data_IF_460114746984
#
_entry.id   IF_460114746984
#
_cell.length_a   1.000
_cell.length_b   1.000
_cell.length_c   1.000
_cell.angle_alpha   90.00
_cell.angle_beta   90.00
_cell.angle_gamma   90.00
#
_symmetry.space_group_name_H-M   'P 1'
#
loop_
_entity.id
_entity.type
_entity.pdbx_description
1 polymer ?
#
# COMPACT_ATOMS: atom_id res chain seq x y z
N UNK A 1 -9.86 -38.30 33.88
CA UNK A 1 -10.47 -37.64 32.68
C UNK A 1 -11.94 -37.63 32.96
N UNK A 2 -12.64 -36.50 33.51
CA UNK A 2 -14.28 -36.55 33.10
C UNK A 2 -15.03 -37.12 32.02
N UNK A 3 -15.63 -37.67 32.05
CA UNK A 3 -16.44 -38.60 30.72
C UNK A 3 -17.78 -37.32 30.34
N UNK A 4 -17.88 -36.26 29.36
CA UNK A 4 -18.46 -35.50 29.52
C UNK A 4 -19.82 -36.43 28.64
N UNK A 5 -20.89 -36.45 28.95
CA UNK A 5 -22.11 -36.10 28.14
C UNK A 5 -22.02 -35.33 27.18
N UNK A 6 -21.93 -35.82 26.18
CA UNK A 6 -21.92 -34.38 24.53
C UNK A 6 -23.43 -34.46 24.71
N UNK A 7 -24.40 -35.24 24.48
CA UNK A 7 -25.82 -34.97 24.47
C UNK A 7 -26.85 -34.33 25.17
N UNK A 8 -26.54 -33.96 26.83
CA UNK A 8 -27.02 -32.82 27.30
C UNK A 8 -26.37 -31.72 27.36
N UNK A 9 -25.20 -31.69 26.94
CA UNK A 9 -24.41 -30.02 26.73
C UNK A 9 -25.23 -29.11 25.68
N UNK A 10 -25.35 -28.15 26.33
CA UNK A 10 -26.53 -26.83 26.15
C UNK A 10 -25.54 -25.98 24.55
N UNK A 11 -26.29 -27.08 23.69
CA UNK A 11 -25.60 -25.95 21.77
C UNK A 11 -25.94 -24.90 21.74
N UNK A 12 -26.49 -24.05 22.23
CA UNK A 12 -27.04 -22.62 22.01
C UNK A 12 -25.79 -21.85 22.57
N UNK A 13 -24.82 -22.09 23.68
CA UNK A 13 -23.64 -21.26 23.83
C UNK A 13 -22.33 -21.32 22.77
N UNK A 14 -21.73 -20.81 22.59
CA UNK A 14 -20.87 -20.19 21.85
C UNK A 14 -19.73 -21.35 22.53
N UNK A 15 -18.71 -22.35 21.16
CA UNK A 15 -18.08 -23.17 21.62
C UNK A 15 -16.81 -22.81 22.20
N UNK A 16 -16.29 -21.47 22.45
CA UNK A 16 -15.48 -21.11 23.79
C UNK A 16 -16.21 -21.23 24.88
N UNK A 17 -17.03 -20.51 25.24
CA UNK A 17 -18.22 -20.90 26.85
C UNK A 17 -18.04 -22.27 26.79
N UNK A 18 -18.28 -23.13 25.64
CA UNK A 18 -18.32 -24.65 25.85
C UNK A 18 -16.90 -25.02 26.46
N UNK A 19 -16.07 -24.88 25.79
CA UNK A 19 -14.55 -25.41 25.93
C UNK A 19 -14.42 -24.78 27.65
N UNK A 20 -14.55 -23.59 28.35
CA UNK A 20 -13.82 -23.39 29.48
C UNK A 20 -14.92 -23.61 30.81
N UNK A 21 -16.19 -23.96 29.95
CA UNK A 21 -17.03 -24.72 31.20
C UNK A 21 -17.01 -26.05 31.55
N UNK A 22 -16.58 -27.03 30.14
CA UNK A 22 -16.23 -28.59 30.20
C UNK A 22 -14.78 -28.84 30.21
N UNK A 23 -14.12 -27.57 30.61
CA UNK A 23 -12.55 -27.71 30.60
C UNK A 23 -11.93 -28.69 29.56
N UNK A 24 -12.30 -28.43 28.37
CA UNK A 24 -11.97 -29.19 26.58
C UNK A 24 -11.50 -28.03 25.68
N UNK A 25 -10.96 -28.67 24.94
CA UNK A 25 -9.76 -27.82 23.92
C UNK A 25 -11.20 -27.40 22.76
N UNK A 26 -11.58 -26.20 22.30
CA UNK A 26 -12.02 -25.56 21.33
C UNK A 26 -11.87 -26.56 19.97
N UNK A 27 -11.09 -27.11 19.80
CA UNK A 27 -11.69 -27.66 18.41
C UNK A 27 -12.13 -29.42 18.88
N UNK A 28 -12.11 -29.40 20.14
CA UNK A 28 -12.47 -31.03 20.53
C UNK A 28 -14.29 -30.41 20.76
N UNK A 29 -14.84 -29.73 21.20
CA UNK A 29 -16.14 -28.83 21.34
C UNK A 29 -16.51 -28.50 19.99
N UNK A 30 -15.75 -28.50 19.26
CA UNK A 30 -16.12 -27.79 17.50
C UNK A 30 -16.16 -29.25 17.08
N UNK A 31 -15.80 -30.42 16.82
CA UNK A 31 -15.78 -31.54 16.31
C UNK A 31 -16.90 -32.26 16.50
N UNK A 32 -17.38 -32.55 18.19
CA UNK A 32 -18.49 -32.89 18.67
C UNK A 32 -19.82 -31.78 18.00
N UNK A 33 -19.86 -30.99 18.25
CA UNK A 33 -20.80 -29.83 17.73
C UNK A 33 -21.13 -30.31 16.31
N UNK A 34 -20.37 -30.65 15.34
CA UNK A 34 -20.49 -31.06 13.67
C UNK A 34 -20.98 -32.27 13.72
N UNK A 35 -20.33 -33.15 14.48
CA UNK A 35 -20.65 -34.65 14.42
C UNK A 35 -22.62 -35.01 15.08
N UNK A 36 -22.76 -33.92 15.71
CA UNK A 36 -23.97 -33.98 16.30
C UNK A 36 -24.54 -33.06 15.61
N UNK A 37 -24.37 -33.05 14.49
CA UNK A 37 -25.15 -32.17 13.75
C UNK A 37 -25.88 -30.60 14.45
N UNK A 38 -25.36 -30.26 15.47
CA UNK A 38 -25.72 -29.14 16.15
C UNK A 38 -25.24 -27.72 15.25
N UNK A 39 -24.50 -27.85 14.78
CA UNK A 39 -24.06 -26.58 13.87
C UNK A 39 -25.03 -25.45 13.70
N UNK A 40 -24.03 -24.65 13.88
CA UNK A 40 -25.43 -23.36 13.62
C UNK A 40 -26.36 -22.88 14.52
N UNK A 41 -26.26 -23.36 15.81
CA UNK A 41 -27.47 -23.15 16.67
C UNK A 41 -27.20 -22.44 17.86
N UNK A 42 -25.81 -21.97 18.01
CA UNK A 42 -25.37 -21.20 19.06
C UNK A 42 -25.44 -19.40 18.92
N UNK A 43 -26.38 -18.56 19.48
CA UNK A 43 -26.70 -17.53 19.20
C UNK A 43 -25.97 -16.30 18.89
N UNK A 44 -23.98 -16.59 19.79
CA UNK A 44 -23.38 -15.39 19.00
C UNK A 44 -21.96 -16.33 18.96
N UNK A 45 -21.71 -16.00 18.00
CA UNK A 45 -20.29 -16.31 17.28
C UNK A 45 -19.12 -15.83 18.36
N UNK A 46 -18.21 -16.40 18.69
CA UNK A 46 -17.09 -16.14 19.41
C UNK A 46 -16.07 -15.25 18.34
N UNK A 47 -15.86 -14.30 19.03
CA UNK A 47 -14.83 -13.16 17.88
C UNK A 47 -13.17 -13.76 18.51
N UNK A 48 -13.09 -13.67 16.92
CA UNK A 48 -11.69 -14.51 17.09
C UNK A 48 -10.41 -13.52 17.93
N UNK A 49 -9.38 -14.29 18.48
CA UNK A 49 -8.52 -13.50 19.93
C UNK A 49 -7.71 -12.43 18.71
N UNK A 50 -7.57 -13.24 17.41
CA UNK A 50 -6.66 -11.88 16.92
C UNK A 50 -7.42 -11.29 15.47
N UNK A 51 -8.76 -10.71 15.85
CA UNK A 51 -9.29 -9.57 15.65
C UNK A 51 -8.69 -8.47 15.93
N UNK A 52 -7.92 -7.82 14.91
CA UNK A 52 -7.36 -6.45 15.20
C UNK A 52 -6.25 -6.11 15.68
N UNK A 53 -5.33 -7.80 15.68
CA UNK A 53 -4.08 -7.43 15.81
C UNK A 53 -2.61 -7.87 14.64
N UNK A 54 -2.76 -6.64 14.33
CA UNK A 54 -1.30 -6.42 13.34
C UNK A 54 -0.39 -7.40 13.40
N UNK A 55 -0.32 -8.70 12.92
CA UNK A 55 0.70 -9.02 13.07
C UNK A 55 2.21 -8.76 12.43
N UNK A 56 2.20 -7.42 11.65
CA UNK A 56 3.36 -6.63 10.60
C UNK A 56 2.87 -5.86 11.56
N UNK A 57 2.68 -5.11 12.61
CA UNK A 57 3.29 -3.84 12.73
C UNK A 57 3.11 -3.65 14.48
N UNK A 58 4.74 -3.54 14.76
CA UNK A 58 4.90 -3.40 16.07
C UNK A 58 4.84 -1.44 16.82
N UNK A 59 4.26 -0.77 15.39
CA UNK A 59 3.90 0.28 16.05
C UNK A 59 2.69 1.07 16.13
N UNK A 60 2.11 1.59 16.91
CA UNK A 60 0.63 1.64 17.20
C UNK A 60 0.04 2.77 16.72
N UNK A 61 -1.22 2.56 15.78
CA UNK A 61 -2.20 3.79 15.51
C UNK A 61 -2.23 4.76 16.63
N UNK A 62 -1.76 6.24 16.37
CA UNK A 62 -1.54 6.73 14.58
C UNK A 62 0.13 7.09 14.27
N UNK A 63 0.56 6.38 15.04
CA UNK A 63 2.26 6.70 15.11
C UNK A 63 2.89 5.93 13.95
N UNK A 64 1.99 5.01 13.35
CA UNK A 64 2.29 4.01 12.08
C UNK A 64 2.68 5.32 11.14
N UNK A 65 1.70 6.08 11.00
CA UNK A 65 1.62 7.08 9.57
C UNK A 65 3.38 7.69 9.30
N UNK A 66 3.31 8.38 10.38
CA UNK A 66 4.67 9.42 10.93
C UNK A 66 5.73 8.33 10.46
N UNK A 67 5.67 7.24 11.32
CA UNK A 67 6.89 6.54 10.86
C UNK A 67 6.93 5.64 9.59
N UNK A 68 5.92 5.30 8.84
CA UNK A 68 5.74 4.79 7.76
C UNK A 68 6.25 6.02 6.51
N UNK A 69 6.12 7.05 6.73
CA UNK A 69 5.95 8.46 5.84
C UNK A 69 7.92 8.62 5.77
N UNK A 70 8.53 8.67 7.38
CA UNK A 70 9.46 8.53 7.39
C UNK A 70 10.52 7.69 6.47
N UNK A 71 10.31 6.35 6.64
CA UNK A 71 11.01 5.24 6.37
C UNK A 71 10.67 5.22 5.09
N UNK A 72 9.36 5.47 4.34
CA UNK A 72 9.76 5.64 2.56
C UNK A 72 10.65 6.98 2.41
N UNK A 73 10.70 7.58 3.11
CA UNK A 73 11.42 8.91 2.49
C UNK A 73 13.08 8.21 2.36
N UNK A 74 13.53 7.48 3.10
CA UNK A 74 14.80 6.95 3.42
C UNK A 74 14.99 5.86 2.30
N UNK A 75 13.87 5.04 2.28
CA UNK A 75 14.00 3.92 1.30
C UNK A 75 14.32 4.00 0.14
N UNK A 76 15.06 3.03 -0.68
CA UNK A 76 15.97 2.94 -2.03
C UNK A 76 14.93 2.72 -2.95
N UNK A 77 13.75 2.15 -2.68
CA UNK A 77 12.61 1.53 -3.19
C UNK A 77 11.57 2.53 -3.38
N UNK A 78 11.38 3.45 -2.50
CA UNK A 78 10.15 4.33 -2.43
C UNK A 78 10.73 5.54 -2.35
N UNK A 79 11.41 5.87 -2.03
CA UNK A 79 12.45 7.49 -1.97
C UNK A 79 12.18 8.19 -3.33
N UNK A 80 12.60 9.64 -3.03
CA UNK A 80 12.57 10.33 -4.16
C UNK A 80 14.21 9.87 -5.25
N UNK A 81 14.56 8.79 -5.23
CA UNK A 81 15.37 8.16 -5.91
C UNK A 81 15.24 7.57 -7.06
N UNK A 82 16.72 7.22 -7.85
CA UNK A 82 16.46 6.46 -9.32
C UNK A 82 16.31 5.35 -9.08
N UNK A 83 16.47 4.92 -8.03
CA UNK A 83 16.35 3.04 -7.82
C UNK A 83 15.11 2.77 -7.57
N UNK A 84 13.69 3.90 -7.27
CA UNK A 84 12.51 3.77 -7.00
C UNK A 84 11.80 3.15 -7.91
N UNK A 85 11.17 1.80 -7.13
CA UNK A 85 10.31 1.12 -8.17
C UNK A 85 9.09 1.64 -9.35
N UNK A 86 8.72 2.60 -9.22
CA UNK A 86 8.02 3.30 -10.16
C UNK A 86 8.77 4.05 -10.70
N UNK A 87 10.27 4.19 -11.06
CA UNK A 87 11.19 4.91 -11.92
C UNK A 87 11.34 4.14 -13.17
N UNK A 88 11.39 4.97 -14.37
CA UNK A 88 11.63 4.49 -15.70
C UNK A 88 12.54 5.02 -16.64
N UNK A 89 12.64 4.42 -17.86
CA UNK A 89 13.94 4.85 -18.47
C UNK A 89 13.48 6.09 -19.75
N UNK A 90 14.02 6.63 -19.93
CA UNK A 90 13.72 8.31 -20.72
C UNK A 90 14.55 8.84 -21.60
N UNK A 91 14.29 8.88 -22.56
CA UNK A 91 15.56 9.59 -23.77
C UNK A 91 14.98 11.42 -23.54
N UNK A 92 15.29 12.33 -22.94
CA UNK A 92 14.69 13.97 -23.33
C UNK A 92 16.14 14.31 -24.22
N UNK A 93 14.77 15.32 -25.61
CA UNK A 93 15.97 16.35 -26.06
C UNK A 93 15.15 17.83 -25.13
N UNK A 94 16.38 18.29 -24.70
CA UNK A 94 16.49 19.92 -24.65
C UNK A 94 15.85 20.65 -26.14
N UNK A 95 15.37 21.59 -26.10
CA UNK A 95 15.47 22.58 -26.95
C UNK A 95 16.32 23.28 -27.47
N UNK A 96 17.62 23.02 -26.77
CA UNK A 96 19.06 23.11 -27.14
C UNK A 96 19.23 21.87 -27.84
N UNK A 97 18.51 21.07 -28.55
CA UNK A 97 19.10 19.69 -28.93
C UNK A 97 19.99 19.01 -28.39
N UNK A 98 19.96 19.11 -26.86
CA UNK A 98 20.71 17.80 -25.55
C UNK A 98 20.13 16.99 -25.63
N UNK A 99 20.66 15.96 -25.66
CA UNK A 99 20.21 14.25 -25.42
C UNK A 99 20.58 14.29 -23.73
N UNK A 100 19.68 13.80 -23.42
CA UNK A 100 19.98 13.17 -21.85
C UNK A 100 18.75 11.96 -21.66
N UNK A 101 19.70 11.04 -20.90
CA UNK A 101 19.56 9.14 -20.91
C UNK A 101 18.91 9.32 -19.51
N UNK A 102 18.01 9.28 -18.98
CA UNK A 102 17.91 9.26 -17.69
C UNK A 102 16.95 7.93 -16.87
N UNK A 103 16.70 7.17 -15.93
CA UNK A 103 16.02 6.45 -15.27
C UNK A 103 14.87 6.59 -14.47
N UNK A 104 14.72 8.30 -13.78
CA UNK A 104 13.73 8.96 -13.37
C UNK A 104 13.66 10.11 -13.55
N UNK A 105 12.43 10.68 -13.86
CA UNK A 105 12.14 11.61 -14.94
C UNK A 105 11.88 12.98 -13.17
N UNK A 106 11.37 12.53 -12.38
CA UNK A 106 11.03 13.45 -11.06
C UNK A 106 12.59 13.87 -10.20
N UNK A 107 13.71 12.60 -10.51
CA UNK A 107 15.13 13.37 -10.02
C UNK A 107 15.59 14.45 -10.74
N UNK A 108 15.38 13.91 -12.22
CA UNK A 108 16.04 14.59 -13.41
C UNK A 108 15.36 15.85 -13.28
N UNK A 109 14.33 16.44 -13.16
CA UNK A 109 14.05 17.56 -13.02
C UNK A 109 13.90 18.24 -11.88
N UNK A 110 14.37 17.52 -10.22
CA UNK A 110 14.53 18.32 -9.59
C UNK A 110 16.47 18.67 -9.44
N UNK A 111 17.07 17.64 -10.23
CA UNK A 111 18.56 18.16 -10.17
C UNK A 111 18.70 19.09 -10.89
N UNK A 112 18.43 18.96 -11.76
CA UNK A 112 18.84 20.19 -13.07
C UNK A 112 17.63 21.31 -13.14
N UNK A 113 17.11 21.88 -12.17
CA UNK A 113 16.12 22.96 -12.14
C UNK A 113 16.51 24.32 -12.94
N UNK A 114 17.59 24.43 -12.85
CA UNK A 114 18.32 25.67 -14.10
C UNK A 114 17.62 25.33 -15.96
N UNK A 115 17.90 24.24 -16.17
CA UNK A 115 17.60 24.20 -17.38
C UNK A 115 16.17 24.35 -17.76
N UNK A 116 15.06 24.69 -16.81
CA UNK A 116 13.51 24.45 -16.65
C UNK A 116 13.18 26.41 -16.33
N UNK A 117 12.47 26.73 -16.84
CA UNK A 117 11.64 27.74 -16.21
C UNK A 117 11.05 27.68 -15.01
N UNK A 118 11.53 28.56 -13.58
CA UNK A 118 11.18 28.86 -12.55
C UNK A 118 10.07 28.22 -12.20
N UNK A 119 9.09 28.96 -12.91
CA UNK A 119 7.49 28.76 -12.71
C UNK A 119 7.14 27.43 -13.06
N UNK A 120 7.54 26.63 -13.53
CA UNK A 120 7.80 25.06 -14.06
C UNK A 120 8.07 23.71 -13.43
N UNK A 121 8.96 24.39 -12.23
CA UNK A 121 9.96 23.54 -11.49
C UNK A 121 9.23 23.45 -10.15
N UNK A 122 8.00 23.86 -10.01
CA UNK A 122 7.14 24.38 -8.71
C UNK A 122 6.56 23.04 -8.11
N UNK A 123 7.04 22.34 -7.64
CA UNK A 123 6.00 21.10 -6.67
C UNK A 123 5.17 21.44 -6.43
N UNK A 124 4.02 20.97 -6.97
CA UNK A 124 2.39 21.22 -6.58
C UNK A 124 2.13 19.76 -6.07
N UNK A 125 1.19 19.62 -4.90
CA UNK A 125 0.42 18.25 -4.62
C UNK A 125 -0.76 18.03 -5.43
N UNK A 126 -0.87 16.72 -5.95
CA UNK A 126 -1.93 16.49 -6.48
C UNK A 126 -2.67 15.46 -5.42
N UNK A 127 -3.85 16.09 -5.49
CA UNK A 127 -4.73 15.01 -4.09
C UNK A 127 -5.83 16.14 -3.15
N UNK A 128 -7.04 15.71 -3.17
CA UNK A 128 -8.34 16.35 -2.19
C UNK A 128 -7.71 16.15 -0.73
N UNK A 129 -8.77 15.89 0.04
CA UNK A 129 -9.11 15.98 1.45
C UNK A 129 -7.71 15.73 2.75
N UNK A 130 -7.65 14.38 2.09
CA UNK A 130 -6.70 13.49 2.99
C UNK A 130 -5.19 13.48 2.03
N UNK A 131 -4.95 14.47 1.02
CA UNK A 131 -3.26 14.34 0.85
C UNK A 131 -2.68 12.89 0.14
N UNK A 132 -3.62 12.17 -0.47
CA UNK A 132 -3.27 10.94 -0.68
C UNK A 132 -2.81 10.83 -2.28
N UNK A 133 -2.05 12.29 -3.17
CA UNK A 133 -1.79 11.63 -4.12
C UNK A 133 -0.56 12.88 -3.88
N UNK A 134 0.56 12.24 -5.53
CA UNK A 134 1.70 12.56 -5.52
C UNK A 134 2.43 14.13 -5.60
N UNK A 135 3.20 14.10 -5.56
CA UNK A 135 3.78 15.57 -6.34
C UNK A 135 3.90 15.38 -7.42
N UNK A 136 3.64 16.70 -7.83
CA UNK A 136 3.84 17.11 -9.68
C UNK A 136 4.38 18.44 -10.02
N UNK A 137 5.25 18.44 -10.68
CA UNK A 137 5.25 20.23 -11.29
C UNK A 137 5.48 19.72 -12.78
N UNK A 138 4.66 21.10 -13.58
CA UNK A 138 4.48 21.42 -14.63
C UNK A 138 5.24 20.34 -15.81
N UNK A 139 6.38 20.90 -15.65
CA UNK A 139 7.50 20.38 -16.12
C UNK A 139 7.44 18.54 -16.33
N UNK A 140 7.23 17.61 -15.48
CA UNK A 140 7.49 16.85 -15.02
C UNK A 140 6.31 16.03 -15.83
N UNK A 141 4.83 16.64 -15.94
CA UNK A 141 3.54 16.86 -16.49
C UNK A 141 3.59 17.23 -18.23
N UNK A 142 4.19 17.79 -18.23
CA UNK A 142 4.86 18.04 -19.87
C UNK A 142 5.24 16.86 -20.44
N UNK A 143 6.60 16.49 -19.86
CA UNK A 143 7.49 15.40 -20.22
C UNK A 143 6.85 13.93 -20.13
N UNK A 144 6.03 13.95 -19.22
CA UNK A 144 4.89 12.66 -19.23
C UNK A 144 3.83 12.85 -20.22
N UNK A 145 3.18 13.57 -20.14
CA UNK A 145 2.40 13.46 -21.62
C UNK A 145 2.77 13.22 -22.62
N UNK A 146 4.16 13.92 -23.02
CA UNK A 146 4.66 13.45 -24.24
C UNK A 146 5.04 11.90 -24.41
N UNK A 147 5.74 11.60 -23.44
CA UNK A 147 6.03 9.85 -23.58
C UNK A 147 4.90 8.89 -23.36
N UNK A 148 3.77 9.46 -23.14
CA UNK A 148 2.18 8.67 -23.22
C UNK A 148 1.71 9.23 -24.73
N UNK A 149 2.54 9.74 -25.70
CA UNK A 149 1.71 10.09 -27.00
C UNK A 149 0.62 11.02 -26.93
N UNK A 150 0.31 11.83 -25.67
CA UNK A 150 -0.45 12.87 -25.61
C UNK A 150 -0.80 14.05 -26.94
N UNK A 151 0.88 14.36 -26.50
CA UNK A 151 1.21 15.91 -26.97
C UNK A 151 2.48 15.23 -27.90
N UNK A 152 2.98 15.70 -28.81
CA UNK A 152 4.15 16.00 -30.04
C UNK A 152 5.58 16.24 -28.89
N UNK A 153 5.07 17.88 -28.45
CA UNK A 153 6.38 18.25 -27.96
C UNK A 153 5.50 19.14 -26.76
N UNK A 154 6.79 19.72 -25.86
CA UNK A 154 6.16 20.67 -24.63
C UNK A 154 7.21 21.62 -24.73
N UNK A 155 7.19 22.68 -24.53
CA UNK A 155 8.29 24.28 -24.65
C UNK A 155 9.21 24.09 -25.70
N UNK A 156 9.22 22.92 -26.61
CA UNK A 156 10.31 22.47 -27.27
C UNK A 156 10.91 21.35 -27.00
N UNK A 157 10.64 21.02 -25.55
CA UNK A 157 11.46 19.31 -25.13
C UNK A 157 10.57 18.06 -25.74
N UNK A 158 11.17 17.20 -25.95
CA UNK A 158 10.99 15.94 -26.40
C UNK A 158 11.19 14.78 -25.40
N UNK A 159 10.26 13.95 -25.42
CA UNK A 159 10.62 12.89 -24.15
C UNK A 159 9.98 11.67 -25.09
N UNK A 160 11.12 10.54 -24.48
CA UNK A 160 10.63 9.13 -25.58
C UNK A 160 11.01 8.30 -24.30
N UNK A 161 10.16 7.46 -23.78
CA UNK A 161 9.79 6.53 -22.95
C UNK A 161 10.65 4.83 -23.63
N UNK A 162 11.77 4.17 -22.99
CA UNK A 162 12.72 3.59 -23.60
C UNK A 162 12.57 2.46 -23.06
N UNK A 163 12.40 2.51 -21.88
CA UNK A 163 12.12 1.69 -20.74
C UNK A 163 11.17 1.48 -19.74
N UNK A 164 9.97 0.69 -19.50
CA UNK A 164 8.94 0.23 -18.88
C UNK A 164 9.40 -0.69 -17.81
N UNK A 165 9.71 -1.07 -17.01
CA UNK A 165 9.95 -2.10 -15.73
C UNK A 165 8.82 -2.85 -15.42
#
# INVERSE_FOLDING_TARGET
MRRIDWHSVDWTKNNRQLADELGKAYDTVAKKRWELGQSGKAKDRAVRVDKGVSKTTCVPSPQQQRYATEMAKISPKSGKFETNIHSKKYKITSPDNQVFVITNLYQFVRDNKGLFLPTDVIFKRQGGTRGTGGEYCNATSGLLYISKHKTRTWKGWKCELLDSK
#
